data_IF_558476196092
#
_entry.id   IF_558476196092
#
_cell.length_a   1.000
_cell.length_b   1.000
_cell.length_c   1.000
_cell.angle_alpha   90.00
_cell.angle_beta   90.00
_cell.angle_gamma   90.00
#
_symmetry.space_group_name_H-M   'P 1'
#
loop_
_entity.id
_entity.type
_entity.pdbx_description
1 polymer ?
#
# COMPACT_ATOMS: atom_id res chain seq x y z
N UNK A 1 2.38 -1.37 -10.52
CA UNK A 1 1.44 0.33 -10.39
C UNK A 1 2.69 0.68 -9.42
N UNK A 2 2.82 2.00 -9.85
CA UNK A 2 4.12 2.88 -9.11
C UNK A 2 3.35 4.15 -8.47
N UNK A 3 3.86 4.46 -7.07
CA UNK A 3 3.72 5.25 -6.45
C UNK A 3 5.22 5.92 -6.20
N UNK A 4 5.19 7.30 -6.45
CA UNK A 4 6.72 7.85 -6.13
C UNK A 4 7.66 6.96 -7.17
N UNK A 5 8.61 6.44 -6.44
CA UNK A 5 9.59 5.32 -6.91
C UNK A 5 9.43 4.19 -6.48
N UNK A 6 8.24 4.25 -5.71
CA UNK A 6 8.02 2.91 -5.34
C UNK A 6 7.29 2.03 -6.26
N UNK A 7 7.36 1.03 -6.18
CA UNK A 7 6.92 -0.33 -7.03
C UNK A 7 5.69 -1.32 -6.00
N UNK A 8 4.35 -0.70 -6.22
CA UNK A 8 2.74 -1.26 -5.90
C UNK A 8 2.58 -2.33 -6.16
N UNK A 9 2.21 -3.65 -6.16
CA UNK A 9 1.90 -4.72 -6.17
C UNK A 9 0.75 -4.87 -5.94
N UNK A 10 -0.96 -4.79 -6.96
CA UNK A 10 -2.03 -5.36 -6.58
C UNK A 10 -2.42 -5.96 -6.98
N UNK A 11 -3.18 -7.00 -6.01
CA UNK A 11 -4.23 -8.42 -6.57
C UNK A 11 -5.43 -8.74 -5.88
N UNK A 12 -6.21 -9.19 -6.37
CA UNK A 12 -7.14 -9.92 -5.78
C UNK A 12 -7.50 -11.09 -5.24
N UNK A 13 -7.89 -10.98 -3.73
CA UNK A 13 -7.78 -11.71 -2.44
C UNK A 13 -8.63 -12.61 -2.74
N UNK A 14 -8.23 -14.17 -3.50
CA UNK A 14 -9.02 -15.05 -3.63
C UNK A 14 -10.27 -15.77 -2.78
N UNK A 15 -9.77 -15.59 -1.45
CA UNK A 15 -11.05 -16.16 -0.12
C UNK A 15 -11.43 -14.46 -0.05
N UNK A 16 -11.46 -13.33 -0.23
CA UNK A 16 -12.33 -12.25 -0.37
C UNK A 16 -12.81 -10.92 -1.03
N UNK A 17 -13.86 -10.70 -1.06
CA UNK A 17 -14.61 -9.49 -1.81
C UNK A 17 -13.91 -8.63 -2.03
N UNK A 18 -12.23 -8.33 -1.37
CA UNK A 18 -11.80 -7.19 -1.30
C UNK A 18 -10.38 -7.76 -2.35
N UNK A 19 -9.35 -6.42 -2.16
CA UNK A 19 -8.36 -6.54 -2.91
C UNK A 19 -7.08 -6.24 -1.93
N UNK A 20 -5.64 -6.36 -2.43
CA UNK A 20 -4.42 -6.47 -1.37
C UNK A 20 -3.50 -5.52 -1.98
N UNK A 21 -2.65 -4.46 -1.78
CA UNK A 21 -1.70 -3.65 -2.24
C UNK A 21 -0.71 -4.00 -1.51
N UNK A 22 0.33 -4.19 -1.98
CA UNK A 22 1.85 -4.78 -1.41
C UNK A 22 2.44 -3.79 -1.60
N UNK A 23 3.58 -3.40 -0.87
CA UNK A 23 4.78 -2.03 -1.22
C UNK A 23 5.73 -2.36 0.10
N UNK A 24 7.07 -2.46 -0.15
CA UNK A 24 8.23 -3.00 0.90
C UNK A 24 7.62 -3.99 1.55
N UNK A 25 7.61 -3.25 3.28
CA UNK A 25 7.05 -3.77 4.28
C UNK A 25 5.49 -3.49 4.67
N UNK A 26 4.81 -2.67 3.67
CA UNK A 26 3.54 -2.25 3.95
C UNK A 26 2.49 -3.32 3.06
N UNK A 27 1.65 -3.73 3.70
CA UNK A 27 0.17 -4.50 3.09
C UNK A 27 -1.12 -3.52 3.78
N UNK A 28 -1.83 -3.92 2.20
CA UNK A 28 -2.92 -2.90 3.27
C UNK A 28 -4.41 -3.28 1.72
N UNK A 29 -5.15 -3.73 2.57
CA UNK A 29 -6.66 -4.16 2.04
C UNK A 29 -7.55 -3.31 2.03
N UNK A 30 -8.55 -3.19 0.71
CA UNK A 30 -9.92 -2.40 0.48
C UNK A 30 -11.00 -3.28 -0.54
N UNK A 31 -11.51 -3.10 -0.38
CA UNK A 31 -13.09 -3.59 -1.04
C UNK A 31 -13.29 -3.50 -2.82
N UNK A 32 -12.37 -2.24 -2.95
CA UNK A 32 -11.57 -1.72 -4.42
C UNK A 32 -10.13 -1.82 -4.72
N UNK A 33 -10.03 -1.80 -5.78
CA UNK A 33 -8.44 -1.85 -5.70
C UNK A 33 -7.68 -0.39 -5.49
N UNK A 34 -9.23 0.69 -5.81
CA UNK A 34 -8.12 2.13 -5.59
C UNK A 34 -8.75 2.51 -4.29
N UNK A 35 -9.23 1.64 -3.41
CA UNK A 35 -9.01 2.08 -1.86
C UNK A 35 -7.89 1.36 -1.64
N UNK A 36 -7.81 -0.11 -1.65
CA UNK A 36 -6.42 -0.84 -1.34
C UNK A 36 -4.83 0.12 -1.53
N UNK A 37 -5.01 1.07 -2.95
CA UNK A 37 -4.33 1.95 -3.45
C UNK A 37 -4.05 3.02 -2.40
N UNK A 38 -5.28 3.89 -2.00
CA UNK A 38 -5.27 4.85 -1.35
C UNK A 38 -5.16 4.13 0.26
N UNK A 39 -5.11 3.18 0.79
CA UNK A 39 -4.52 2.88 2.22
C UNK A 39 -2.88 2.74 1.89
N UNK A 40 -2.72 2.69 0.70
CA UNK A 40 -1.24 2.31 0.43
C UNK A 40 -0.37 3.33 0.54
N UNK A 41 -1.06 4.64 0.24
CA UNK A 41 -0.30 6.18 -0.01
C UNK A 41 -0.01 6.49 1.28
N UNK A 42 -1.09 6.51 2.15
CA UNK A 42 -1.07 6.68 3.93
C UNK A 42 -0.01 6.04 4.33
N UNK A 43 0.07 4.25 4.05
CA UNK A 43 0.61 3.48 4.75
C UNK A 43 2.48 4.22 4.16
N UNK A 44 2.90 4.45 3.16
CA UNK A 44 4.14 4.75 2.75
C UNK A 44 4.47 6.20 3.58
N UNK A 45 3.53 7.06 3.70
CA UNK A 45 3.85 8.38 3.96
C UNK A 45 3.95 8.44 5.55
N UNK A 46 2.88 7.52 6.31
CA UNK A 46 3.84 7.28 7.71
C UNK A 46 4.80 6.38 7.65
N UNK A 47 5.23 5.50 6.88
CA UNK A 47 6.48 5.00 6.81
C UNK A 47 7.66 5.70 6.71
N UNK A 48 7.45 6.60 5.61
CA UNK A 48 9.17 8.13 5.15
C UNK A 48 8.83 9.01 6.07
N UNK A 49 7.94 9.39 6.81
CA UNK A 49 7.91 9.92 8.09
C UNK A 49 8.87 9.57 9.48
N UNK A 50 8.56 8.27 9.62
CA UNK A 50 9.11 7.57 10.54
C UNK A 50 10.42 7.33 10.38
N UNK A 51 11.09 7.31 8.91
CA UNK A 51 12.56 6.70 8.54
C UNK A 51 13.05 8.42 9.02
N UNK A 52 12.32 9.31 8.09
CA UNK A 52 13.02 10.72 8.37
C UNK A 52 13.60 10.90 9.96
N UNK A 53 12.39 10.93 11.09
CA UNK A 53 12.84 11.06 12.43
C UNK A 53 13.82 10.45 12.83
N UNK A 54 14.39 9.18 12.56
CA UNK A 54 15.61 8.51 13.17
C UNK A 54 16.79 8.92 12.22
N UNK A 55 16.55 9.85 11.56
CA UNK A 55 18.30 10.27 10.71
C UNK A 55 18.63 11.85 11.90
#
# INVERSE_FOLDING_TARGET
>A
MKIGEKEVTVFKVKNRRGFAAICDDCLTEGDTEREALDRMMKAINRVERKVSQQK
#
